data_IF_103178645916
#
_entry.id   IF_103178645916
#
_cell.length_a   1.000
_cell.length_b   1.000
_cell.length_c   1.000
_cell.angle_alpha   90.00
_cell.angle_beta   90.00
_cell.angle_gamma   90.00
#
_symmetry.space_group_name_H-M   'P 1'
#
loop_
_entity.id
_entity.type
_entity.pdbx_description
1 polymer ?
#
# COMPACT_ATOMS: atom_id res chain seq x y z
N UNK A 1 -17.62 -25.86 18.09
CA UNK A 1 -16.64 -27.28 16.48
C UNK A 1 -17.09 -26.59 15.23
N UNK A 2 -18.64 -26.49 14.57
CA UNK A 2 -18.34 -25.59 13.57
C UNK A 2 -17.95 -24.08 12.57
N UNK A 3 -17.94 -23.50 13.50
CA UNK A 3 -17.43 -21.76 13.49
C UNK A 3 -15.66 -22.13 13.93
N UNK A 4 -15.29 -23.24 14.60
CA UNK A 4 -13.85 -23.74 14.55
C UNK A 4 -13.28 -24.66 13.17
N UNK A 5 -13.85 -24.96 12.38
CA UNK A 5 -13.84 -25.42 11.68
C UNK A 5 -13.96 -24.86 10.35
N UNK A 6 -14.62 -23.38 9.95
CA UNK A 6 -14.20 -22.55 9.30
C UNK A 6 -12.96 -21.86 9.41
N UNK A 7 -12.51 -21.59 11.00
CA UNK A 7 -11.32 -20.69 11.19
C UNK A 7 -10.15 -21.87 10.60
N UNK A 8 -10.44 -23.09 10.77
CA UNK A 8 -9.44 -24.09 10.46
C UNK A 8 -9.07 -23.82 8.82
N UNK A 9 -9.88 -24.69 8.23
CA UNK A 9 -10.18 -24.31 6.67
C UNK A 9 -9.67 -22.91 5.92
N UNK A 10 -9.90 -21.86 6.99
CA UNK A 10 -9.17 -20.28 6.17
C UNK A 10 -8.09 -20.87 6.59
N UNK A 11 -7.36 -20.79 7.89
CA UNK A 11 -6.17 -21.34 8.38
C UNK A 11 -5.40 -22.10 7.25
N UNK A 12 -5.72 -22.92 7.22
CA UNK A 12 -4.90 -24.23 5.98
C UNK A 12 -4.72 -23.55 4.74
N UNK A 13 -6.04 -23.26 4.17
CA UNK A 13 -6.06 -22.31 3.21
C UNK A 13 -4.98 -21.08 2.84
N UNK A 14 -5.11 -20.59 4.09
CA UNK A 14 -4.14 -19.17 3.66
C UNK A 14 -2.22 -19.81 4.17
N UNK A 15 -2.18 -20.92 4.36
CA UNK A 15 -0.63 -21.47 4.81
C UNK A 15 -0.49 -22.44 3.48
N UNK A 16 -1.45 -22.81 2.62
CA UNK A 16 -0.99 -23.33 1.56
C UNK A 16 -0.60 -22.00 0.24
N UNK A 17 -1.42 -21.07 0.59
CA UNK A 17 -1.46 -20.29 -0.68
C UNK A 17 0.11 -19.31 -0.03
N UNK A 18 0.53 -19.40 1.12
CA UNK A 18 2.05 -18.95 0.93
C UNK A 18 3.22 -20.06 0.58
N UNK A 19 3.17 -20.86 0.71
CA UNK A 19 3.51 -22.11 -0.49
C UNK A 19 3.12 -21.92 -1.80
N UNK A 20 2.72 -20.99 -2.04
CA UNK A 20 2.13 -21.12 -3.34
C UNK A 20 1.50 -22.35 -3.99
N UNK A 21 0.89 -23.26 -3.51
CA UNK A 21 -0.09 -24.15 -3.68
C UNK A 21 -1.41 -23.96 -3.98
N UNK A 22 -1.38 -23.25 -5.17
CA UNK A 22 -2.80 -22.42 -5.46
C UNK A 22 -3.98 -23.29 -5.79
N UNK A 23 -3.76 -24.41 -6.29
CA UNK A 23 -4.95 -25.23 -5.95
C UNK A 23 -5.24 -25.95 -4.51
N UNK A 24 -4.38 -26.32 -3.91
CA UNK A 24 -5.00 -26.63 -2.51
C UNK A 24 -5.30 -25.76 -1.82
N UNK A 25 -4.69 -23.91 -1.61
CA UNK A 25 -5.15 -23.41 -0.80
C UNK A 25 -6.77 -22.90 -1.35
N UNK A 26 -6.71 -23.08 -2.96
CA UNK A 26 -8.32 -22.56 -3.32
C UNK A 26 -9.30 -23.31 -2.66
N UNK A 27 -9.19 -25.06 -2.65
CA UNK A 27 -9.96 -26.32 -2.29
C UNK A 27 -10.35 -25.66 -1.15
N UNK A 28 -9.59 -25.99 0.08
CA UNK A 28 -9.58 -25.12 1.64
C UNK A 28 -10.29 -24.19 1.60
N UNK A 29 -10.34 -23.08 0.76
CA UNK A 29 -10.75 -21.92 0.89
C UNK A 29 -12.31 -21.66 0.62
N UNK A 30 -12.93 -22.39 -0.55
CA UNK A 30 -13.75 -22.83 -1.13
C UNK A 30 -14.96 -23.53 0.03
N UNK A 31 -14.42 -24.58 0.43
CA UNK A 31 -14.46 -25.05 1.64
C UNK A 31 -15.20 -24.30 3.08
N UNK A 32 -14.45 -23.55 3.63
CA UNK A 32 -14.41 -22.57 4.17
C UNK A 32 -15.46 -21.01 4.08
N UNK A 33 -15.24 -21.15 2.69
CA UNK A 33 -16.30 -19.85 1.83
C UNK A 33 -18.05 -20.58 2.48
N UNK A 34 -18.04 -21.66 1.12
CA UNK A 34 -19.21 -23.06 1.60
C UNK A 34 -19.73 -22.75 3.09
N UNK A 35 -18.81 -23.00 4.46
CA UNK A 35 -19.54 -23.17 5.33
C UNK A 35 -19.96 -21.95 5.94
N UNK A 36 -19.51 -20.89 5.70
CA UNK A 36 -19.54 -19.35 6.24
C UNK A 36 -20.65 -19.17 5.62
N UNK A 37 -21.11 -19.61 4.38
CA UNK A 37 -22.76 -18.98 3.91
C UNK A 37 -23.30 -19.70 4.77
N UNK A 38 -23.23 -21.09 4.53
CA UNK A 38 -24.53 -22.13 4.81
C UNK A 38 -24.66 -21.62 6.81
N UNK A 39 -24.25 -20.76 7.25
CA UNK A 39 -24.21 -20.05 8.24
C UNK A 39 -24.77 -18.73 8.78
N UNK A 40 -24.55 -18.13 7.81
CA UNK A 40 -25.13 -16.45 7.64
C UNK A 40 -23.55 -16.32 8.70
N UNK A 41 -22.58 -17.00 8.85
CA UNK A 41 -21.03 -16.51 9.45
C UNK A 41 -20.46 -15.84 9.03
N UNK A 42 -20.24 -14.11 9.01
CA UNK A 42 -19.35 -13.36 8.71
C UNK A 42 -18.37 -13.14 9.63
N UNK A 43 -17.24 -12.83 9.47
CA UNK A 43 -16.06 -12.49 9.96
C UNK A 43 -14.87 -11.82 9.38
N UNK A 44 -13.99 -11.11 10.10
CA UNK A 44 -12.72 -10.47 9.09
C UNK A 44 -11.52 -11.95 8.54
N UNK A 45 -11.64 -12.95 9.57
CA UNK A 45 -10.93 -14.03 8.85
C UNK A 45 -11.78 -14.70 7.85
N UNK A 46 -12.79 -14.97 7.30
CA UNK A 46 -13.37 -15.14 6.24
C UNK A 46 -13.43 -14.70 4.92
N UNK A 47 -13.06 -12.96 5.44
CA UNK A 47 -13.20 -11.94 3.85
C UNK A 47 -11.81 -12.14 4.01
N UNK A 48 -10.74 -12.41 4.68
CA UNK A 48 -9.32 -12.59 4.52
C UNK A 48 -9.35 -13.73 3.64
N UNK A 49 -10.11 -15.04 4.17
CA UNK A 49 -10.32 -16.25 2.73
C UNK A 49 -10.51 -15.86 1.69
N UNK A 50 -11.75 -15.18 1.34
CA UNK A 50 -12.23 -14.38 0.21
C UNK A 50 -11.27 -14.05 -0.37
N UNK A 51 -10.37 -12.89 -0.57
CA UNK A 51 -9.50 -12.29 -1.12
C UNK A 51 -8.10 -13.04 -1.15
N UNK A 52 -8.19 -14.37 -0.46
CA UNK A 52 -7.10 -15.33 -0.10
C UNK A 52 -7.47 -16.10 -1.59
N UNK A 53 -8.94 -16.31 -1.53
CA UNK A 53 -9.27 -17.38 -2.75
C UNK A 53 -9.52 -16.40 -4.14
N UNK A 54 -9.46 -15.62 -4.09
CA UNK A 54 -9.42 -14.52 -5.43
C UNK A 54 -8.07 -14.29 -6.23
N UNK A 55 -7.33 -14.56 -5.11
CA UNK A 55 -5.92 -14.37 -5.68
C UNK A 55 -5.47 -15.97 -5.55
N UNK A 56 -5.77 -17.08 -5.40
CA UNK A 56 -6.02 -18.40 -6.08
C UNK A 56 -6.44 -18.42 -7.40
N UNK A 57 -7.76 -17.71 -7.71
CA UNK A 57 -8.62 -17.76 -8.49
C UNK A 57 -7.68 -17.20 -9.81
N UNK A 58 -6.95 -16.25 -9.82
CA UNK A 58 -5.93 -15.21 -10.56
C UNK A 58 -4.95 -16.20 -11.01
N UNK A 59 -4.21 -16.75 -10.11
CA UNK A 59 -3.49 -17.65 -10.25
C UNK A 59 -3.30 -18.76 -11.13
N UNK A 60 -4.69 -19.63 -11.14
CA UNK A 60 -5.20 -20.31 -11.95
C UNK A 60 -5.81 -20.39 -13.31
N UNK A 61 -5.53 -18.94 -13.80
CA UNK A 61 -6.14 -18.23 -14.80
C UNK A 61 -7.68 -18.00 -14.58
N UNK A 62 -8.23 -18.25 -13.63
CA UNK A 62 -9.81 -18.52 -13.41
C UNK A 62 -10.17 -16.68 -13.14
N UNK A 63 -10.00 -15.41 -13.89
CA UNK A 63 -9.79 -14.00 -14.01
C UNK A 63 -11.36 -14.24 -13.88
N UNK A 64 -12.39 -14.26 -14.18
CA UNK A 64 -13.95 -14.01 -14.07
C UNK A 64 -14.07 -14.71 -12.46
N UNK A 65 -13.72 -15.32 -12.11
CA UNK A 65 -14.13 -15.59 -10.65
C UNK A 65 -13.14 -14.99 -9.59
N UNK A 66 -11.94 -14.43 -10.10
CA UNK A 66 -11.37 -13.84 -9.25
C UNK A 66 -11.86 -12.29 -9.14
N UNK A 67 -12.17 -11.85 -10.28
CA UNK A 67 -12.93 -10.31 -10.11
C UNK A 67 -14.61 -10.11 -9.66
N UNK A 68 -15.50 -10.93 -9.48
CA UNK A 68 -16.17 -11.60 -9.25
C UNK A 68 -16.12 -11.60 -7.44
N UNK A 69 -15.30 -12.27 -7.09
CA UNK A 69 -14.77 -12.54 -5.41
C UNK A 69 -14.03 -11.18 -5.01
N UNK A 70 -13.63 -10.13 -5.79
CA UNK A 70 -13.28 -8.95 -5.12
C UNK A 70 -13.74 -8.35 -5.09
N UNK A 71 -14.91 -8.05 -6.10
CA UNK A 71 -16.19 -7.27 -6.25
C UNK A 71 -16.82 -7.16 -4.58
N UNK A 72 -17.10 -8.77 -4.92
CA UNK A 72 -18.34 -9.13 -3.08
C UNK A 72 -17.10 -8.69 -2.45
N UNK A 73 -16.21 -8.47 -1.52
CA UNK A 73 -15.62 -8.16 -0.88
C UNK A 73 -15.67 -6.55 -0.64
N UNK A 74 -15.81 -5.99 -1.74
CA UNK A 74 -15.46 -4.52 -1.75
C UNK A 74 -16.98 -3.86 -1.56
N UNK A 75 -17.89 -4.83 -2.28
CA UNK A 75 -19.29 -4.13 -2.08
C UNK A 75 -20.00 -4.49 -0.27
N UNK A 76 -19.71 -5.77 -0.15
CA UNK A 76 -20.23 -6.06 1.40
C UNK A 76 -19.71 -5.66 2.10
N UNK A 77 -18.23 -5.61 2.17
CA UNK A 77 -17.35 -5.02 3.45
C UNK A 77 -18.08 -3.18 3.83
N UNK A 78 -18.29 -3.31 5.47
CA UNK A 78 -18.79 -1.92 5.43
C UNK A 78 -17.31 -0.97 5.19
N UNK A 79 -17.56 0.39 5.55
CA UNK A 79 -16.83 1.27 5.02
C UNK A 79 -16.57 2.02 6.25
N UNK A 80 -16.19 1.31 7.37
CA UNK A 80 -15.38 1.41 7.95
C UNK A 80 -13.54 1.70 8.37
N UNK A 81 -13.06 1.98 9.44
CA UNK A 81 -11.64 1.91 9.52
C UNK A 81 -10.79 1.04 10.10
N UNK A 82 -11.51 -0.50 10.31
CA UNK A 82 -10.89 -2.02 9.84
C UNK A 82 -11.10 -2.62 8.91
N UNK A 83 -12.18 -2.39 8.15
CA UNK A 83 -12.64 -3.28 7.05
C UNK A 83 -12.07 -2.10 5.59
N UNK A 84 -11.78 -1.02 6.03
CA UNK A 84 -10.98 0.05 4.56
C UNK A 84 -9.41 -1.13 4.11
N UNK A 85 -8.64 -1.49 5.33
CA UNK A 85 -7.55 -2.32 5.04
C UNK A 85 -8.10 -4.02 3.91
N UNK A 86 -9.37 -4.31 3.95
CA UNK A 86 -9.43 -5.31 3.56
C UNK A 86 -10.33 -4.79 2.06
N UNK A 87 -11.02 -3.50 1.90
CA UNK A 87 -11.56 -3.07 0.94
C UNK A 87 -10.55 -2.38 0.09
N UNK A 88 -9.14 -2.05 0.31
CA UNK A 88 -8.21 -1.88 -0.46
C UNK A 88 -7.92 -2.76 -0.89
N UNK A 89 -7.31 -4.12 -0.61
CA UNK A 89 -6.59 -5.26 -0.89
C UNK A 89 -7.56 -6.23 -1.91
N UNK A 90 -9.22 -5.91 -1.53
CA UNK A 90 -9.85 -6.66 -2.68
C UNK A 90 -9.65 -5.78 -4.09
N UNK A 91 -9.91 -4.64 -4.26
CA UNK A 91 -9.84 -3.39 -5.11
C UNK A 91 -8.31 -3.43 -5.90
N UNK A 92 -7.02 -3.73 -4.77
CA UNK A 92 -6.29 -4.07 -5.68
C UNK A 92 -6.03 -5.35 -6.22
N UNK A 93 -6.92 -6.58 -5.80
CA UNK A 93 -7.25 -7.58 -6.53
C UNK A 93 -7.99 -7.76 -7.88
N UNK A 94 -9.07 -6.73 -7.63
CA UNK A 94 -9.53 -6.22 -8.90
C UNK A 94 -8.78 -5.96 -9.96
N UNK A 95 -8.42 -4.54 -9.33
CA UNK A 95 -7.22 -3.99 -10.78
C UNK A 95 -6.38 -5.29 -11.65
N UNK A 96 -5.97 -6.40 -10.53
CA UNK A 96 -4.93 -7.12 -11.48
C UNK A 96 -5.95 -8.49 -12.17
N UNK A 97 -7.25 -8.34 -11.64
CA UNK A 97 -7.91 -9.38 -12.15
C UNK A 97 -8.56 -8.87 -13.57
N UNK A 98 -8.73 -7.52 -13.79
CA UNK A 98 -9.46 -6.84 -15.09
C UNK A 98 -8.63 -6.92 -16.02
N UNK A 99 -8.91 -6.82 -17.39
CA UNK A 99 -7.89 -6.93 -18.49
C UNK A 99 -7.23 -5.56 -19.23
N UNK A 100 -7.92 -4.37 -18.37
CA UNK A 100 -7.43 -3.36 -18.82
C UNK A 100 -8.03 -1.95 -17.53
N UNK A 101 -7.29 -1.20 -17.95
CA UNK A 101 -7.87 0.38 -17.27
C UNK A 101 -9.51 0.67 -17.23
N UNK A 102 -9.91 0.70 -18.30
CA UNK A 102 -11.52 1.18 -18.96
C UNK A 102 -12.26 0.28 -18.15
N UNK A 103 -12.09 -1.25 -18.36
CA UNK A 103 -13.44 -1.97 -17.43
C UNK A 103 -12.82 -2.26 -16.25
N UNK A 104 -11.85 -1.95 -15.29
CA UNK A 104 -11.71 -1.53 -13.98
C UNK A 104 -12.25 -0.56 -13.48
N UNK A 105 -11.84 0.87 -14.32
CA UNK A 105 -12.66 2.15 -14.47
C UNK A 105 -14.41 1.86 -14.06
N UNK A 106 -14.87 0.62 -15.04
CA UNK A 106 -16.16 0.69 -15.23
C UNK A 106 -16.55 0.00 -13.93
N UNK A 107 -15.84 -1.14 -13.48
CA UNK A 107 -16.31 -1.51 -12.39
C UNK A 107 -16.22 -0.75 -11.06
N UNK A 108 -15.02 -0.23 -10.73
CA UNK A 108 -15.07 1.03 -9.48
C UNK A 108 -16.70 1.62 -9.94
N UNK A 109 -17.44 2.20 -10.88
CA UNK A 109 -18.47 3.04 -11.21
C UNK A 109 -19.47 2.43 -10.70
N UNK A 110 -19.23 0.75 -11.18
CA UNK A 110 -20.36 0.33 -10.74
C UNK A 110 -20.68 -0.35 -9.06
N UNK A 111 -19.35 -0.58 -8.29
CA UNK A 111 -19.34 -0.51 -6.95
C UNK A 111 -19.16 0.72 -6.11
N UNK A 112 -19.06 1.85 -6.57
CA UNK A 112 -19.53 3.05 -6.11
C UNK A 112 -21.20 3.49 -6.30
N UNK A 113 -22.06 3.03 -7.52
CA UNK A 113 -23.43 2.97 -6.59
C UNK A 113 -23.83 1.73 -6.46
N UNK A 114 -23.28 0.74 -5.83
CA UNK A 114 -24.35 -0.58 -5.18
C UNK A 114 -23.38 0.49 -3.64
N UNK A 115 -22.31 0.48 -3.32
CA UNK A 115 -21.91 1.27 -1.92
C UNK A 115 -22.71 2.72 -1.58
N UNK A 116 -23.29 3.16 -2.74
CA UNK A 116 -24.03 4.16 -2.25
C UNK A 116 -25.02 4.24 -1.63
N UNK A 117 -25.69 2.72 -1.64
CA UNK A 117 -26.87 2.20 -0.95
C UNK A 117 -26.85 1.43 0.37
N UNK A 118 -25.25 1.52 0.24
CA UNK A 118 -24.85 0.73 1.87
C UNK A 118 -24.02 1.64 2.55
N UNK A 119 -23.36 2.44 2.37
CA UNK A 119 -22.41 3.47 2.85
C UNK A 119 -21.09 3.77 2.23
N UNK A 120 -20.84 5.55 2.09
CA UNK A 120 -19.72 5.82 1.02
C UNK A 120 -18.15 5.15 1.39
N UNK A 121 -17.60 4.96 0.14
CA UNK A 121 -16.42 5.13 0.45
C UNK A 121 -15.81 6.02 -0.55
N UNK A 122 -15.36 7.19 0.41
CA UNK A 122 -15.01 8.51 -0.25
C UNK A 122 -13.70 8.52 -0.71
N UNK A 123 -13.45 7.97 -1.94
CA UNK A 123 -11.87 8.06 -2.36
C UNK A 123 -11.72 9.18 -3.31
N UNK A 124 -10.79 9.77 -3.54
CA UNK A 124 -10.98 11.65 -3.93
C UNK A 124 -10.54 10.95 -5.64
N UNK A 125 -9.70 10.24 -5.74
CA UNK A 125 -9.55 9.24 -7.08
C UNK A 125 -9.51 7.98 -7.25
N UNK A 126 -10.75 7.08 -7.80
CA UNK A 126 -10.50 5.97 -8.08
C UNK A 126 -9.79 5.02 -9.10
N UNK A 127 -8.98 5.96 -9.55
CA UNK A 127 -8.26 5.54 -11.47
C UNK A 127 -7.24 6.89 -11.63
N UNK A 128 -6.15 6.20 -12.50
CA UNK A 128 -4.92 7.40 -12.66
C UNK A 128 -5.55 8.33 -13.79
N UNK A 129 -4.62 8.86 -13.85
CA UNK A 129 -4.48 10.25 -14.65
C UNK A 129 -2.92 10.89 -15.14
N UNK A 130 -2.46 11.30 -16.36
CA UNK A 130 -1.37 11.37 -17.10
C UNK A 130 -1.22 12.93 -16.36
N UNK A 131 0.07 13.22 -15.94
CA UNK A 131 0.42 14.62 -15.70
C UNK A 131 1.85 14.85 -15.29
N UNK A 132 2.02 16.55 -16.10
CA UNK A 132 3.39 17.40 -15.90
C UNK A 132 3.45 17.36 -13.98
N UNK A 133 4.41 17.07 -13.98
CA UNK A 133 5.54 17.15 -12.33
C UNK A 133 5.68 18.80 -12.60
N UNK A 134 5.23 19.30 -11.21
CA UNK A 134 6.08 20.74 -10.97
C UNK A 134 6.97 20.77 -11.23
N UNK A 135 7.77 21.66 -12.05
CA UNK A 135 8.57 22.30 -12.39
C UNK A 135 9.54 23.61 -11.65
N UNK A 136 8.14 23.99 -11.23
CA UNK A 136 8.74 25.22 -10.31
C UNK A 136 9.82 25.29 -8.93
N UNK A 137 9.76 24.25 -8.27
CA UNK A 137 11.26 24.39 -7.41
C UNK A 137 12.39 23.98 -7.95
N UNK A 138 12.85 24.64 -7.91
CA UNK A 138 14.75 25.04 -8.65
C UNK A 138 15.31 24.08 -7.90
N UNK A 139 15.90 24.50 -6.15
CA UNK A 139 17.29 23.84 -5.66
C UNK A 139 17.15 22.72 -5.21
N UNK A 140 17.41 21.75 -5.52
CA UNK A 140 17.73 20.67 -4.14
C UNK A 140 18.51 20.99 -3.20
N UNK A 141 17.27 20.81 -2.12
CA UNK A 141 18.05 21.06 -1.15
C UNK A 141 18.58 19.69 -0.14
N UNK A 142 17.97 19.27 -0.33
CA UNK A 142 18.67 17.17 0.12
C UNK A 142 18.77 16.34 -1.03
N UNK A 143 19.91 15.99 -1.10
CA UNK A 143 19.53 14.40 -1.45
C UNK A 143 19.69 13.31 -0.34
N UNK A 144 19.52 12.05 -0.79
CA UNK A 144 20.04 10.73 -0.15
C UNK A 144 21.29 10.54 -0.25
N UNK A 145 22.17 11.14 1.40
CA UNK A 145 23.60 11.10 1.11
C UNK A 145 24.04 9.15 0.60
N UNK A 146 25.28 9.12 -0.36
CA UNK A 146 26.08 8.24 -0.13
C UNK A 146 26.57 7.63 0.64
N UNK A 147 27.46 6.14 0.46
CA UNK A 147 27.95 5.10 1.83
C UNK A 147 29.04 6.17 2.29
N UNK A 148 29.63 7.19 1.91
CA UNK A 148 30.33 7.83 2.90
C UNK A 148 30.33 8.91 3.75
N UNK A 149 28.79 9.58 4.00
CA UNK A 149 28.42 10.70 4.60
C UNK A 149 27.72 10.47 5.58
N UNK A 150 28.33 11.10 6.76
CA UNK A 150 27.52 11.13 7.76
C UNK A 150 25.81 11.81 7.80
N UNK A 151 24.65 10.94 7.59
CA UNK A 151 23.82 11.52 7.09
C UNK A 151 22.90 12.08 8.20
N UNK A 152 23.09 12.07 9.53
CA UNK A 152 22.72 13.00 10.47
C UNK A 152 23.09 14.44 10.63
N UNK A 153 24.38 14.54 9.99
CA UNK A 153 24.61 16.15 9.53
C UNK A 153 24.01 16.61 8.50
N UNK A 154 23.52 15.93 7.29
CA UNK A 154 22.59 16.50 7.03
C UNK A 154 21.19 16.61 7.13
N UNK A 155 20.67 16.34 8.59
CA UNK A 155 19.68 16.66 8.79
C UNK A 155 18.62 15.65 9.01
N UNK A 156 19.03 14.06 8.32
CA UNK A 156 18.22 13.05 7.86
C UNK A 156 18.07 12.30 9.59
N UNK A 157 17.25 11.79 9.99
CA UNK A 157 16.68 11.01 10.93
C UNK A 157 15.96 10.04 10.95
N UNK A 158 16.93 8.96 11.77
CA UNK A 158 15.85 7.57 11.29
C UNK A 158 15.52 7.53 12.03
N UNK A 159 13.85 6.69 12.33
CA UNK A 159 12.81 6.53 13.39
C UNK A 159 12.61 5.07 13.15
N UNK A 160 13.08 4.26 14.33
CA UNK A 160 12.82 2.80 14.08
C UNK A 160 11.88 2.43 15.87
N UNK A 161 10.19 2.97 15.66
CA UNK A 161 9.58 3.21 17.07
C UNK A 161 9.57 2.52 18.02
N UNK A 162 10.43 0.93 17.39
CA UNK A 162 9.83 -0.81 17.88
C UNK A 162 11.30 -1.35 17.97
N UNK A 163 12.34 -0.38 17.30
CA UNK A 163 13.53 -1.15 17.66
C UNK A 163 13.92 -2.39 17.14
N UNK A 164 13.67 -2.82 16.22
CA UNK A 164 13.49 -4.31 15.33
C UNK A 164 13.92 -4.14 14.12
N UNK A 165 13.97 -2.83 13.32
CA UNK A 165 13.99 -2.40 12.14
C UNK A 165 15.56 -2.39 11.57
N UNK A 166 15.99 -1.96 10.49
CA UNK A 166 16.96 -1.82 10.53
C UNK A 166 17.08 -1.36 8.56
N UNK A 167 18.37 -0.55 8.65
CA UNK A 167 18.92 -0.24 7.64
C UNK A 167 20.16 0.27 7.53
N UNK A 168 20.84 -0.25 5.94
CA UNK A 168 22.02 0.07 5.45
C UNK A 168 22.33 0.67 4.47
N UNK A 169 23.55 0.46 3.60
CA UNK A 169 23.73 1.25 2.55
C UNK A 169 24.36 0.28 1.30
N UNK A 170 23.44 -0.03 0.37
CA UNK A 170 23.86 -1.02 -1.15
C UNK A 170 23.35 -0.92 -1.73
N UNK A 171 24.33 0.08 -2.67
CA UNK A 171 23.97 1.35 -4.09
C UNK A 171 22.61 1.36 -4.21
N UNK A 172 22.27 2.57 -3.08
CA UNK A 172 21.18 3.01 -2.19
C UNK A 172 21.24 2.74 -0.84
N UNK A 173 20.22 3.75 -0.48
CA UNK A 173 19.16 3.09 1.26
C UNK A 173 18.85 1.75 0.75
N UNK A 174 18.76 0.57 1.52
CA UNK A 174 17.83 -0.50 2.33
C UNK A 174 17.03 -0.12 3.16
N UNK A 175 15.96 -0.36 3.44
CA UNK A 175 15.41 -0.09 4.75
C UNK A 175 14.80 -1.74 4.81
N UNK A 176 14.63 -2.11 5.89
CA UNK A 176 14.60 -3.86 6.07
C UNK A 176 13.01 -3.32 7.06
N UNK A 177 12.36 -3.98 7.08
CA UNK A 177 11.37 -3.62 7.99
C UNK A 177 10.30 -4.81 8.58
N UNK A 178 11.04 -4.71 9.88
CA UNK A 178 10.15 -6.22 10.48
C UNK A 178 9.08 -6.82 10.32
N UNK A 179 8.68 -8.09 10.61
CA UNK A 179 6.80 -8.11 10.85
C UNK A 179 6.23 -7.57 11.54
N UNK A 180 5.02 -6.81 10.72
CA UNK A 180 3.81 -6.65 11.64
C UNK A 180 4.36 -4.51 11.57
N UNK A 181 5.46 -4.37 11.69
CA UNK A 181 5.61 -2.92 11.27
C UNK A 181 4.35 -1.78 10.32
N UNK A 182 3.98 -1.58 10.36
CA UNK A 182 2.84 -0.48 9.65
C UNK A 182 2.69 1.32 10.24
N UNK A 183 2.23 1.95 9.51
CA UNK A 183 1.73 3.25 9.86
C UNK A 183 0.16 3.39 9.23
N UNK A 184 -0.52 3.07 10.43
CA UNK A 184 -2.08 2.74 9.69
C UNK A 184 -2.58 2.34 11.33
N UNK A 185 -3.71 3.29 11.88
CA UNK A 185 -4.85 2.82 12.84
C UNK A 185 -3.80 3.29 13.66
N UNK A 186 -3.58 2.59 15.00
CA UNK A 186 -3.07 2.42 16.32
C UNK A 186 -1.54 1.87 15.96
N UNK A 187 -1.09 1.49 14.61
CA UNK A 187 0.25 1.23 14.50
C UNK A 187 1.34 2.17 14.19
N UNK A 188 2.06 2.63 14.65
CA UNK A 188 2.71 3.62 14.48
C UNK A 188 4.77 3.27 14.23
N UNK A 189 4.75 1.85 14.48
CA UNK A 189 6.09 1.17 13.88
C UNK A 189 6.43 1.12 12.93
N UNK A 190 6.14 1.61 11.70
CA UNK A 190 6.82 1.35 10.77
C UNK A 190 7.93 2.27 10.69
N UNK A 191 9.54 1.55 9.97
CA UNK A 191 10.37 2.46 10.16
C UNK A 191 10.42 3.30 8.87
N UNK A 192 11.18 4.75 9.45
CA UNK A 192 11.45 5.69 8.54
C UNK A 192 12.37 6.32 8.74
N UNK A 193 12.81 6.84 7.49
CA UNK A 193 13.95 8.04 7.44
C UNK A 193 13.49 9.29 6.72
N UNK A 194 13.45 10.22 7.75
CA UNK A 194 12.80 11.57 7.51
C UNK A 194 13.98 12.82 7.78
N UNK A 195 13.29 13.92 7.38
CA UNK A 195 14.10 15.04 7.71
C UNK A 195 13.30 16.43 7.47
N UNK A 196 13.47 17.07 8.46
CA UNK A 196 12.48 18.57 8.91
C UNK A 196 12.36 19.29 7.12
N UNK A 197 11.60 19.59 7.02
CA UNK A 197 11.48 20.96 6.06
C UNK A 197 10.18 21.46 6.19
N UNK A 198 9.71 22.93 5.55
CA UNK A 198 9.44 24.17 6.13
C UNK A 198 8.79 24.12 4.23
N UNK A 199 7.58 24.84 4.32
CA UNK A 199 6.79 25.50 3.04
C UNK A 199 6.53 24.31 2.51
N UNK A 200 6.77 25.08 1.11
CA UNK A 200 6.50 23.86 -0.52
C UNK A 200 7.44 23.28 -0.27
N UNK A 201 6.92 22.10 -1.18
CA UNK A 201 8.53 20.90 -1.14
C UNK A 201 7.68 20.52 -2.06
N UNK A 202 9.13 19.05 -2.83
CA UNK A 202 8.86 18.23 -3.62
C UNK A 202 10.14 17.18 -3.10
N UNK A 203 9.50 15.89 -2.76
CA UNK A 203 10.02 14.79 -2.16
C UNK A 203 9.65 13.73 -3.57
N UNK A 204 10.85 13.30 -3.81
CA UNK A 204 11.14 12.18 -5.16
C UNK A 204 11.86 10.90 -4.41
N UNK A 205 11.32 9.87 -4.76
CA UNK A 205 12.23 9.04 -4.25
C UNK A 205 11.98 7.45 -5.93
N UNK A 206 13.24 7.18 -6.02
CA UNK A 206 12.92 5.64 -7.30
C UNK A 206 13.22 4.32 -6.13
N UNK A 207 12.57 3.67 -6.00
CA UNK A 207 12.43 2.38 -5.42
C UNK A 207 12.30 0.97 -6.07
N UNK A 208 12.77 0.01 -5.63
CA UNK A 208 12.48 -1.54 -6.20
C UNK A 208 12.79 -2.30 -4.82
N UNK A 209 12.45 -3.71 -5.35
CA UNK A 209 12.99 -4.71 -4.48
C UNK A 209 14.48 -5.20 -4.22
N UNK A 210 14.86 -5.45 -3.10
CA UNK A 210 16.67 -5.74 -3.23
C UNK A 210 17.09 -7.10 -4.20
N UNK A 211 16.11 -7.93 -4.11
CA UNK A 211 16.02 -9.44 -5.04
C UNK A 211 14.57 -9.57 -5.00
N UNK A 212 14.34 -10.25 -6.27
CA UNK A 212 13.18 -11.13 -7.48
C UNK A 212 12.31 -11.45 -6.04
N UNK A 213 13.00 -12.46 -5.04
CA UNK A 213 12.07 -12.89 -3.86
C UNK A 213 11.43 -12.08 -3.08
N UNK A 214 12.30 -10.72 -2.62
CA UNK A 214 11.73 -9.92 -1.87
C UNK A 214 10.95 -9.09 -1.98
N UNK A 215 9.54 -8.45 -0.92
CA UNK A 215 8.86 -8.00 -0.97
C UNK A 215 9.15 -6.41 -0.63
N UNK A 216 9.43 -5.59 -1.87
CA UNK A 216 9.38 -3.92 -1.81
C UNK A 216 8.13 -3.65 -1.62
N UNK A 217 8.04 -3.46 0.33
CA UNK A 217 6.77 -2.25 0.80
C UNK A 217 7.54 -1.31 1.82
N UNK A 218 6.59 -0.20 0.76
CA UNK A 218 7.16 1.17 1.47
C UNK A 218 7.09 2.34 0.21
N UNK A 219 7.66 3.35 0.72
CA UNK A 219 7.49 4.55 -0.43
C UNK A 219 7.61 5.58 0.45
N UNK A 220 7.29 6.75 -0.01
CA UNK A 220 7.05 8.34 0.51
C UNK A 220 6.56 8.46 1.79
N UNK A 221 7.02 9.67 3.12
CA UNK A 221 6.36 9.79 3.98
C UNK A 221 6.24 11.35 3.88
N UNK A 222 5.07 12.20 4.79
CA UNK A 222 4.86 13.25 5.41
C UNK A 222 4.45 12.87 6.36
N UNK A 223 5.01 13.60 6.89
CA UNK A 223 4.72 13.30 8.87
C UNK A 223 5.01 14.80 9.66
N UNK A 224 3.47 15.52 10.00
CA UNK A 224 3.57 15.74 11.59
C UNK A 224 4.23 15.46 12.83
N UNK A 225 3.13 14.46 12.63
CA UNK A 225 2.28 14.00 14.39
C UNK A 225 1.82 12.30 13.94
N UNK A 226 1.57 11.32 15.16
CA UNK A 226 0.81 10.39 14.88
C UNK A 226 -0.69 11.03 14.70
N UNK A 227 -1.43 11.77 14.66
CA UNK A 227 -3.00 12.43 13.80
C UNK A 227 -2.49 12.68 13.08
N UNK A 228 -1.45 12.85 12.00
CA UNK A 228 -1.45 14.24 11.14
C UNK A 228 0.01 13.49 10.10
N UNK A 229 -0.02 12.80 8.97
CA UNK A 229 0.44 12.08 8.22
C UNK A 229 0.18 11.72 6.85
N UNK A 230 0.67 11.73 5.77
CA UNK A 230 0.28 10.90 4.72
C UNK A 230 1.55 10.48 3.96
N UNK A 231 1.44 8.61 3.69
CA UNK A 231 2.19 8.15 3.26
C UNK A 231 1.72 7.79 1.39
N UNK A 232 2.88 7.85 0.50
CA UNK A 232 2.49 7.58 -1.21
C UNK A 232 3.36 6.26 -0.77
N UNK A 233 2.81 4.95 -0.81
CA UNK A 233 3.42 3.83 -0.80
C UNK A 233 3.25 2.85 -2.30
N UNK A 234 3.80 1.78 -2.27
CA UNK A 234 3.79 0.69 -3.44
C UNK A 234 3.82 -0.65 -2.91
N UNK A 235 3.06 -1.42 -3.37
CA UNK A 235 2.55 -3.11 -3.23
C UNK A 235 2.25 -3.35 -1.65
N UNK A 236 1.80 -1.94 -0.92
CA UNK A 236 1.37 -2.46 0.27
C UNK A 236 -0.10 -2.93 0.24
N UNK A 237 -1.29 -3.15 -0.72
CA UNK A 237 -2.07 -3.72 -0.03
C UNK A 237 -2.13 -4.44 -1.69
N UNK A 238 -1.48 -4.97 -2.19
CA UNK A 238 -1.75 -5.55 -3.48
C UNK A 238 -0.27 -5.42 -4.51
N UNK A 239 0.47 -6.63 -5.59
CA UNK A 239 1.00 -6.36 -6.10
C UNK A 239 0.77 -5.76 -7.43
N UNK A 240 1.77 -4.09 -7.52
CA UNK A 240 1.47 -3.16 -7.95
C UNK A 240 1.08 -1.99 -7.59
N UNK A 241 0.30 -2.02 -6.68
CA UNK A 241 -0.46 -1.39 -6.07
C UNK A 241 0.23 -0.13 -5.23
N UNK A 242 -0.24 1.19 -5.85
CA UNK A 242 0.07 2.32 -5.27
C UNK A 242 -0.61 3.17 -4.77
N UNK A 243 -0.66 3.34 -3.45
CA UNK A 243 -1.75 4.35 -2.59
C UNK A 243 -1.39 5.36 -2.08
N UNK A 244 -1.88 6.51 -1.63
CA UNK A 244 -2.11 7.54 -0.95
C UNK A 244 -3.20 7.24 0.28
N UNK A 245 -2.27 7.38 0.88
CA UNK A 245 -3.30 7.39 2.79
C UNK A 245 -2.98 7.41 3.75
N UNK A 246 -3.53 7.71 5.01
CA UNK A 246 -2.68 8.16 5.91
C UNK A 246 -3.85 8.76 7.10
N UNK A 247 -3.17 9.28 8.13
CA UNK A 247 -3.89 10.19 9.20
C UNK A 247 -3.88 11.50 9.19
N UNK A 248 -5.72 12.24 9.61
CA UNK A 248 -5.56 13.81 9.22
C UNK A 248 -6.66 14.20 10.29
N UNK A 249 -6.16 14.57 11.05
CA UNK A 249 -7.19 15.15 12.75
C UNK A 249 -7.48 13.84 13.50
N UNK A 250 -6.47 12.69 13.22
CA UNK A 250 -6.55 11.26 13.96
C UNK A 250 -7.65 10.47 13.42
N UNK A 251 -7.88 10.25 12.22
CA UNK A 251 -8.69 9.82 11.05
C UNK A 251 -8.11 9.46 9.57
N UNK A 252 -7.80 8.16 10.29
CA UNK A 252 -7.21 7.31 8.77
C UNK A 252 -8.30 7.53 7.88
N UNK A 253 -7.61 7.51 6.42
CA UNK A 253 -8.22 7.31 5.51
C UNK A 253 -7.52 7.17 3.91
N UNK A 254 -7.95 6.17 3.21
CA UNK A 254 -7.68 5.76 1.96
C UNK A 254 -7.76 7.57 0.86
N UNK A 255 -7.22 7.90 0.54
CA UNK A 255 -7.71 8.65 -0.68
C UNK A 255 -7.77 8.79 -2.03
N UNK A 256 -6.57 8.35 -2.35
CA UNK A 256 -6.84 7.83 -3.87
C UNK A 256 -5.94 6.47 -4.16
N UNK A 257 -5.99 5.59 -5.41
CA UNK A 257 -5.05 4.57 -5.41
C UNK A 257 -3.99 4.95 -7.08
N UNK A 258 -3.35 3.78 -7.50
CA UNK A 258 -2.95 3.42 -8.65
C UNK A 258 -2.04 1.98 -8.79
N UNK A 259 -2.16 1.85 -10.04
CA UNK A 259 -1.66 0.37 -10.48
C UNK A 259 -0.62 1.17 -11.40
N UNK A 260 0.78 0.28 -10.59
CA UNK A 260 1.80 0.38 -11.18
C UNK A 260 2.72 -1.16 -11.85
N UNK A 261 3.62 -1.57 -12.26
CA UNK A 261 4.44 -2.93 -12.77
C UNK A 261 4.45 -3.23 -10.48
N UNK A 262 4.32 -4.52 -10.99
CA UNK A 262 4.80 -5.01 -9.38
C UNK A 262 6.15 -5.03 -8.96
N UNK A 263 7.42 -4.69 -9.86
CA UNK A 263 8.64 -5.58 -10.06
C UNK A 263 8.96 -4.29 -10.73
N UNK A 264 10.36 -4.51 -10.64
CA UNK A 264 11.34 -3.18 -11.21
C UNK A 264 11.48 -2.39 -10.67
N UNK A 265 11.72 -1.45 -10.76
CA UNK A 265 11.82 0.23 -10.47
C UNK A 265 11.00 1.10 -10.35
N UNK A 266 10.05 1.65 -9.58
CA UNK A 266 8.73 3.18 -9.39
C UNK A 266 9.89 3.73 -8.96
N UNK A 267 9.83 5.42 -9.52
CA UNK A 267 9.38 6.53 -9.02
C UNK A 267 8.40 7.02 -8.06
N UNK A 268 8.53 7.15 -7.15
CA UNK A 268 7.28 7.88 -6.47
C UNK A 268 7.66 9.17 -5.98
N UNK A 269 6.50 10.47 -6.23
CA UNK A 269 7.02 11.96 -5.37
C UNK A 269 5.51 12.17 -4.95
N UNK A 270 5.84 13.20 -3.98
CA UNK A 270 4.61 14.07 -3.67
C UNK A 270 5.56 15.64 -3.96
N UNK A 271 3.97 16.31 -3.97
CA UNK A 271 4.13 17.63 -4.07
C UNK A 271 3.30 18.24 -3.24
N UNK A 272 4.02 19.49 -2.65
CA UNK A 272 3.41 19.97 -1.94
C UNK A 272 3.49 21.37 -2.04
N UNK A 273 2.10 21.93 -2.05
CA UNK A 273 1.75 23.34 -2.54
C UNK A 273 0.85 24.01 -1.30
N UNK A 274 1.46 25.10 -0.10
CA UNK A 274 0.63 25.64 0.58
C UNK A 274 -0.15 24.15 1.96
N UNK A 275 -1.47 24.21 1.81
CA UNK A 275 -1.92 22.80 2.27
C UNK A 275 -2.51 21.76 0.87
N UNK A 276 -1.61 21.70 -0.26
CA UNK A 276 -2.45 20.82 -1.20
C UNK A 276 -1.14 20.14 -0.78
N UNK A 277 -1.65 18.28 -1.18
CA UNK A 277 -0.57 17.85 -1.57
C UNK A 277 -1.10 16.74 -2.81
N UNK A 278 -0.12 16.80 -3.32
CA UNK A 278 -0.27 15.94 -4.68
C UNK A 278 0.50 14.85 -4.90
N UNK A 279 0.09 13.29 -5.18
CA UNK A 279 0.78 12.33 -5.32
C UNK A 279 0.94 11.95 -6.63
N UNK A 280 1.88 11.62 -7.34
CA UNK A 280 2.37 10.71 -8.81
C UNK A 280 3.44 9.45 -8.16
N UNK A 281 3.54 9.04 -9.41
CA UNK A 281 4.69 8.33 -9.63
C UNK A 281 4.69 7.77 -10.96
N UNK A 282 5.91 7.35 -11.65
CA UNK A 282 7.02 7.00 -12.48
C UNK A 282 6.86 5.99 -12.98
N UNK A 283 7.19 4.99 -14.10
CA UNK A 283 7.81 3.76 -14.44
C UNK A 283 9.07 3.71 -15.16
N UNK A 284 9.55 4.80 -15.90
CA UNK A 284 10.28 5.62 -16.43
C UNK A 284 11.45 7.05 -15.72
N UNK A 285 10.53 7.29 -14.86
CA UNK A 285 11.32 8.63 -14.28
C UNK A 285 10.95 9.97 -15.25
N UNK A 286 10.39 9.83 -16.43
CA UNK A 286 9.90 10.80 -17.53
C UNK A 286 8.44 11.30 -17.39
N UNK A 287 7.33 9.82 -17.92
CA UNK A 287 6.30 10.07 -17.93
C UNK A 287 5.77 10.14 -16.11
N UNK A 288 4.84 10.49 -15.69
CA UNK A 288 4.24 10.53 -14.49
C UNK A 288 2.52 10.41 -14.60
N UNK A 289 2.42 9.76 -13.67
CA UNK A 289 0.80 9.29 -13.69
C UNK A 289 0.85 10.21 -11.74
N UNK A 290 -0.75 10.89 -11.86
CA UNK A 290 -1.08 11.80 -10.75
C UNK A 290 -2.06 10.60 -10.12
N UNK A 291 -2.19 9.94 -9.20
CA UNK A 291 -2.91 9.74 -8.59
C UNK A 291 -4.29 10.47 -7.50
N UNK A 292 -3.59 11.37 -7.26
CA UNK A 292 -4.69 12.37 -6.51
C UNK A 292 -3.98 13.65 -6.07
N UNK A 293 -4.94 13.91 -5.48
CA UNK A 293 -4.73 15.78 -4.63
C UNK A 293 -5.29 15.43 -3.62
N UNK A 294 -4.59 15.91 -2.49
CA UNK A 294 -5.13 16.08 -0.75
C UNK A 294 -4.61 17.20 0.19
N UNK A 295 -5.70 17.34 0.66
CA UNK A 295 -5.51 18.61 1.78
C UNK A 295 -4.96 18.26 2.84
N UNK A 296 -3.59 18.94 3.49
CA UNK A 296 -2.83 18.65 4.63
C UNK A 296 -2.42 19.92 5.11
N UNK A 297 -3.24 20.77 5.26
CA UNK A 297 -3.37 22.04 6.09
C UNK A 297 -2.47 22.24 7.68
N UNK A 298 -1.28 21.12 7.28
CA UNK A 298 -0.12 21.77 8.80
C UNK A 298 0.21 22.96 8.34
N UNK A 299 0.58 23.77 9.60
CA UNK A 299 1.39 24.93 10.10
C UNK A 299 2.63 24.93 10.35
N UNK A 300 3.57 23.81 11.43
CA UNK A 300 4.04 23.11 11.87
C UNK A 300 5.09 23.09 10.83
N UNK A 301 6.99 23.15 11.03
CA UNK A 301 7.88 22.30 10.41
C UNK A 301 7.05 21.22 10.10
N UNK A 302 7.06 19.96 8.67
CA UNK A 302 7.04 18.70 8.69
C UNK A 302 8.37 17.91 8.62
N UNK A 303 8.09 16.70 8.75
CA UNK A 303 9.17 15.54 8.20
C UNK A 303 8.89 15.33 7.11
N UNK A 304 9.86 14.89 6.13
CA UNK A 304 9.62 14.33 4.66
C UNK A 304 10.78 12.99 4.65
N UNK A 305 9.87 11.84 4.03
CA UNK A 305 11.25 11.40 3.80
C UNK A 305 11.20 9.62 3.07
N UNK A 306 11.56 8.61 3.77
CA UNK A 306 11.47 7.43 3.25
C UNK A 306 10.63 6.70 4.41
N UNK A 307 9.94 5.85 3.86
CA UNK A 307 8.88 4.62 4.56
C UNK A 307 9.50 3.13 4.25
N UNK A 308 9.63 2.38 5.49
CA UNK A 308 9.44 1.10 5.05
C UNK A 308 8.42 0.27 5.72
N UNK A 309 7.52 -0.52 5.11
CA UNK A 309 6.11 -1.19 5.87
C UNK A 309 6.31 -2.64 5.69
N UNK A 310 6.40 -3.54 7.25
CA UNK A 310 6.68 -4.73 7.22
C UNK A 310 5.44 -5.38 7.62
N UNK A 311 4.32 -4.82 7.70
CA UNK A 311 3.04 -5.25 7.59
C UNK A 311 2.44 -6.10 6.36
N UNK A 312 2.75 -7.37 5.97
CA UNK A 312 2.52 -8.37 5.15
C UNK A 312 0.69 -8.77 4.69
N UNK A 313 -0.06 -8.44 4.12
CA UNK A 313 -1.42 -9.03 4.55
C UNK A 313 -0.96 -10.59 3.68
N UNK A 314 -1.12 -11.55 4.57
CA UNK A 314 -0.39 -12.47 3.45
C UNK A 314 -1.71 -13.75 3.40
N UNK A 315 -2.63 -13.02 2.93
CA UNK A 315 -3.71 -13.35 2.26
C UNK A 315 -3.57 -12.44 0.94
N UNK A 316 -2.69 -11.81 0.44
CA UNK A 316 -2.17 -10.96 -0.60
C UNK A 316 -0.99 -11.45 -1.53
N UNK A 317 0.00 -11.62 -0.56
CA UNK A 317 1.28 -11.64 -0.59
C UNK A 317 1.91 -13.14 -0.67
N UNK A 318 1.80 -13.71 -1.47
CA UNK A 318 2.34 -15.41 -1.09
C UNK A 318 3.67 -15.47 -1.25
N UNK A 319 4.17 -16.18 -0.03
CA UNK A 319 6.03 -16.19 0.66
C UNK A 319 5.76 -16.13 2.13
N UNK A 320 6.58 -17.11 2.50
CA UNK A 320 7.02 -16.95 3.56
C UNK A 320 7.47 -16.00 4.62
N UNK A 321 8.21 -14.64 4.14
CA UNK A 321 8.43 -13.38 4.53
C UNK A 321 8.34 -13.19 6.16
N UNK A 322 9.02 -13.95 6.08
CA UNK A 322 9.58 -14.46 7.90
C UNK A 322 9.97 -13.56 8.98
N UNK A 323 11.40 -12.53 7.94
CA UNK A 323 11.80 -11.50 8.60
C UNK A 323 10.99 -9.85 8.62
N UNK A 324 10.09 -10.01 7.40
CA UNK A 324 9.16 -8.97 6.96
C UNK A 324 9.63 -8.36 5.54
N UNK A 325 9.49 -7.35 5.46
CA UNK A 325 10.05 -6.56 3.77
C UNK A 325 11.17 -5.95 3.93
N UNK A 326 11.67 -5.90 2.57
CA UNK A 326 12.84 -4.96 2.19
C UNK A 326 12.86 -4.10 0.72
N UNK A 327 12.79 -2.98 1.09
CA UNK A 327 12.44 -1.65 0.03
C UNK A 327 14.02 -0.90 0.25
N UNK A 328 14.40 -1.11 -1.43
CA UNK A 328 15.78 -0.09 -2.04
C UNK A 328 15.18 0.86 -2.51
N UNK A 329 16.06 1.93 -1.94
CA UNK A 329 15.84 3.37 -2.35
C UNK A 329 17.31 3.83 -3.28
N UNK A 330 17.42 3.89 -4.47
CA UNK A 330 18.11 4.22 -5.56
C UNK A 330 18.44 5.78 -4.76
N UNK A 331 17.74 6.61 -5.29
CA UNK A 331 17.81 8.15 -4.72
C UNK A 331 16.14 8.45 -4.26
N UNK A 332 16.85 9.99 -3.52
CA UNK A 332 15.59 10.33 -2.73
C UNK A 332 16.24 11.94 -2.64
N UNK A 333 15.52 12.25 -3.22
CA UNK A 333 15.53 14.41 -3.35
C UNK A 333 14.44 15.73 -3.04
N UNK A 334 15.04 16.20 -2.78
CA UNK A 334 13.70 17.26 -2.07
C UNK A 334 14.58 18.78 -2.29
N UNK A 335 12.97 19.54 -3.03
CA UNK A 335 13.32 20.32 -3.48
C UNK A 335 12.30 21.39 -3.05
N UNK A 336 13.04 22.72 -2.93
CA UNK A 336 11.76 24.09 -2.36
C UNK A 336 12.52 24.96 -3.07
#
# INVERSE_FOLDING_TARGET
RMREDIFSYVTLGLAEFRRQRWRAAADQLEIARKLSFAQNFRADGTRRGDIGLAWCYQQLGRHKEAADLFQSVVVEEEADMESLHLITCALAGLAAALPDLATFQQACYQIERERRQVGPLALVQWHEVCAKPCTQQRNCVATLPDDSADWTKAGWQWRDPVGDSEYYIADGLVIHSANYRDLWLNNLGAPRLVRTVEGDFVLEASCSAVTPDELALGGLLLWQDPANYLRLTWNTHGPGEVNLLGCIQNRDRLWSRGRAPADGTLSLRLERRQAQVRALYSTDGQEWVSIGTVEFATTAPVQVGLLGIGFIPRYVHAGPYQAGSTIRFHACRIWQ
#
